data_IF_667430910235
#
_entry.id   IF_667430910235
#
_cell.length_a   1.000
_cell.length_b   1.000
_cell.length_c   1.000
_cell.angle_alpha   90.00
_cell.angle_beta   90.00
_cell.angle_gamma   90.00
#
_symmetry.space_group_name_H-M   'P 1'
#
loop_
_entity.id
_entity.type
_entity.pdbx_description
1 polymer ?
#
# COMPACT_ATOMS: atom_id res chain seq x y z
N UNK A 1 -23.20 -16.07 12.91
CA UNK A 1 -22.49 -15.33 14.20
C UNK A 1 -20.91 -14.74 14.37
N UNK A 2 -20.25 -15.87 13.80
CA UNK A 2 -18.82 -15.74 13.93
C UNK A 2 -18.51 -14.53 12.64
N UNK A 3 -18.74 -15.28 11.80
CA UNK A 3 -18.34 -13.84 10.21
C UNK A 3 -19.13 -12.85 10.48
N UNK A 4 -20.16 -12.50 11.02
CA UNK A 4 -20.24 -10.84 11.11
C UNK A 4 -19.18 -10.50 12.20
N UNK A 5 -18.58 -10.97 13.20
CA UNK A 5 -17.57 -10.26 13.99
C UNK A 5 -16.34 -10.95 13.36
N UNK A 6 -15.90 -11.62 12.41
CA UNK A 6 -14.85 -11.74 11.69
C UNK A 6 -15.17 -10.40 10.66
N UNK A 7 -15.87 -10.17 10.19
CA UNK A 7 -16.25 -9.10 9.41
C UNK A 7 -15.69 -7.79 10.05
N UNK A 8 -16.46 -7.53 11.19
CA UNK A 8 -16.59 -6.49 12.39
C UNK A 8 -15.00 -6.00 12.27
N UNK A 9 -14.04 -7.42 13.00
CA UNK A 9 -12.89 -7.08 13.48
C UNK A 9 -11.87 -6.53 11.89
N UNK A 10 -12.40 -6.87 10.52
CA UNK A 10 -11.75 -7.02 9.38
C UNK A 10 -11.75 -5.30 9.12
N UNK A 11 -12.90 -4.85 9.38
CA UNK A 11 -13.01 -3.23 9.23
C UNK A 11 -12.32 -2.53 10.79
N UNK A 12 -11.62 -2.89 11.71
CA UNK A 12 -10.78 -2.71 12.68
C UNK A 12 -9.21 -2.79 12.25
N UNK A 13 -9.08 -3.78 11.31
CA UNK A 13 -7.74 -3.08 9.87
C UNK A 13 -8.09 -2.06 9.44
N UNK A 14 -7.54 -0.92 9.35
CA UNK A 14 -7.61 -0.02 8.53
C UNK A 14 -7.03 -0.12 7.24
N UNK A 15 -7.54 -1.22 6.14
CA UNK A 15 -6.95 -1.46 4.22
C UNK A 15 -7.41 -0.36 4.03
N UNK A 16 -6.47 0.38 3.27
CA UNK A 16 -6.91 0.60 1.59
C UNK A 16 -6.84 -0.40 0.69
N UNK A 17 -7.99 -0.42 -0.12
CA UNK A 17 -7.66 -0.86 -1.58
C UNK A 17 -8.17 0.31 -2.49
N UNK A 18 -7.15 -0.23 -3.79
CA UNK A 18 -6.88 0.40 -4.91
C UNK A 18 -7.28 -0.48 -5.66
N UNK A 19 -7.98 -0.34 -7.02
CA UNK A 19 -8.41 -0.97 -8.61
C UNK A 19 -7.79 -0.44 -9.14
N UNK A 20 -6.28 -0.68 -9.85
CA UNK A 20 -5.64 -0.23 -11.05
C UNK A 20 -5.68 -1.09 -12.66
N UNK A 21 -5.03 -0.45 -13.50
CA UNK A 21 -4.63 -1.03 -14.71
C UNK A 21 -3.01 -1.34 -14.13
N UNK A 22 -2.70 -2.20 -15.29
CA UNK A 22 -0.98 -2.56 -15.18
C UNK A 22 -0.16 -1.56 -15.02
N UNK A 23 -0.77 -0.26 -15.82
CA UNK A 23 -0.27 1.07 -16.03
C UNK A 23 0.57 2.04 -14.81
N UNK A 24 -0.71 1.34 -13.72
CA UNK A 24 -0.30 1.63 -12.68
C UNK A 24 -2.04 2.92 -12.66
N UNK A 25 -2.80 3.07 -13.70
CA UNK A 25 -4.13 4.24 -13.71
C UNK A 25 -5.07 3.62 -12.63
N UNK A 26 -5.39 4.16 -12.18
CA UNK A 26 -6.10 4.17 -11.02
C UNK A 26 -7.56 4.20 -10.95
N UNK A 27 -8.15 2.91 -11.57
CA UNK A 27 -9.79 2.88 -11.66
C UNK A 27 -11.05 3.36 -10.29
N UNK A 28 -10.44 2.69 -9.60
CA UNK A 28 -11.58 3.21 -8.09
C UNK A 28 -10.43 2.99 -7.32
N UNK A 29 -10.45 3.18 -5.93
CA UNK A 29 -10.18 3.33 -4.05
C UNK A 29 -10.90 3.05 -3.61
N UNK A 30 -10.83 2.56 -1.98
CA UNK A 30 -12.25 2.93 -1.51
C UNK A 30 -11.50 4.38 0.13
N UNK A 31 -12.07 4.70 0.42
CA UNK A 31 -11.97 5.70 1.67
C UNK A 31 -10.60 5.90 2.07
N UNK A 32 -10.37 4.82 2.95
CA UNK A 32 -9.76 4.27 3.44
C UNK A 32 -8.04 4.96 2.37
N UNK A 33 -8.06 4.03 1.56
CA UNK A 33 -7.33 4.30 0.52
C UNK A 33 -6.83 5.86 0.11
N UNK A 34 -7.60 6.32 -0.12
CA UNK A 34 -6.96 8.23 0.03
C UNK A 34 -7.08 8.19 1.07
N UNK A 35 -7.08 8.46 2.04
CA UNK A 35 -6.80 8.74 3.19
C UNK A 35 -5.57 8.45 3.84
N UNK A 36 -4.86 7.30 3.20
CA UNK A 36 -3.65 6.25 3.48
C UNK A 36 -2.49 7.30 2.34
N UNK A 37 -3.06 7.42 0.97
CA UNK A 37 -2.08 7.71 -0.37
C UNK A 37 -2.23 9.23 0.25
N UNK A 38 -3.09 10.07 1.17
CA UNK A 38 -3.03 11.66 1.45
C UNK A 38 -1.69 12.17 2.14
N UNK A 39 -1.17 10.45 2.93
CA UNK A 39 0.44 10.91 3.83
C UNK A 39 0.87 10.98 3.14
N UNK A 40 1.49 10.40 1.49
CA UNK A 40 2.46 10.70 0.46
C UNK A 40 2.11 11.93 0.04
N UNK A 41 1.18 12.71 -0.01
CA UNK A 41 0.83 13.41 -0.71
C UNK A 41 0.00 13.68 -1.97
N UNK A 42 -0.75 12.31 -2.14
CA UNK A 42 -1.55 12.42 -3.16
C UNK A 42 -3.06 14.03 -3.04
N UNK A 43 -2.56 14.54 -3.99
CA UNK A 43 -4.23 14.97 -4.54
C UNK A 43 -5.03 14.72 -5.23
N UNK A 44 -6.10 15.65 -5.10
CA UNK A 44 -7.90 14.89 -6.19
C UNK A 44 -7.46 14.69 -7.37
N UNK A 45 -6.23 15.05 -7.82
CA UNK A 45 -5.90 15.27 -9.90
C UNK A 45 -5.06 13.82 -9.87
N UNK A 46 -4.32 13.11 -8.96
CA UNK A 46 -3.30 12.24 -9.50
C UNK A 46 -3.83 11.04 -9.51
N UNK A 47 -3.86 10.49 -10.80
CA UNK A 47 -4.82 9.14 -11.14
C UNK A 47 -3.73 7.84 -12.13
N UNK A 48 -2.77 8.22 -11.04
CA UNK A 48 -1.25 6.79 -11.40
C UNK A 48 -0.94 6.63 -10.02
N UNK A 49 -1.16 5.38 -9.60
CA UNK A 49 -0.63 5.07 -8.29
C UNK A 49 0.88 4.81 -8.04
N UNK A 50 1.37 4.18 -9.04
CA UNK A 50 3.08 4.66 -9.19
C UNK A 50 3.81 5.76 -9.19
N UNK A 51 2.97 6.65 -9.81
CA UNK A 51 3.49 8.45 -9.52
C UNK A 51 3.22 8.73 -8.38
N UNK A 52 2.54 8.03 -7.43
CA UNK A 52 2.17 8.37 -5.60
C UNK A 52 3.12 7.97 -5.02
N UNK A 53 3.47 6.53 -5.29
CA UNK A 53 4.45 5.97 -4.84
C UNK A 53 6.10 5.96 -5.05
N UNK A 54 6.04 6.71 -6.28
CA UNK A 54 6.97 7.45 -6.75
C UNK A 54 8.09 8.65 -5.87
N UNK A 55 7.13 8.99 -5.40
CA UNK A 55 6.93 10.22 -4.04
C UNK A 55 8.25 9.96 -3.47
N UNK A 56 7.88 8.51 -3.14
CA UNK A 56 8.91 8.16 -1.64
C UNK A 56 9.67 7.01 -2.08
N UNK A 57 9.45 6.06 -2.80
CA UNK A 57 10.12 4.81 -3.80
C UNK A 57 9.72 4.45 -5.30
N UNK A 58 10.80 4.58 -5.59
CA UNK A 58 10.29 3.96 -7.66
C UNK A 58 10.67 2.13 -7.30
N UNK A 59 10.57 1.62 -6.05
CA UNK A 59 11.29 0.44 -6.15
C UNK A 59 9.93 -0.30 -6.60
N UNK A 60 9.24 -0.20 -5.99
CA UNK A 60 7.53 -1.07 -6.38
C UNK A 60 6.52 -1.19 -7.90
N UNK A 61 6.94 0.46 -8.28
CA UNK A 61 6.89 0.26 -10.17
C UNK A 61 8.40 -0.44 -10.68
N UNK A 62 9.20 -0.71 -10.18
CA UNK A 62 10.52 -1.45 -10.74
C UNK A 62 9.73 -3.12 -10.47
N UNK A 63 9.50 -2.98 -9.05
CA UNK A 63 9.29 -4.99 -9.07
C UNK A 63 8.04 -5.69 -9.61
N UNK A 64 6.84 -4.38 -9.98
CA UNK A 64 5.83 -4.76 -11.10
C UNK A 64 6.15 -4.55 -12.26
N UNK A 65 6.97 -3.85 -12.84
CA UNK A 65 7.53 -3.59 -14.55
C UNK A 65 8.13 -4.62 -14.67
N UNK A 66 9.18 -5.50 -13.84
CA UNK A 66 10.50 -6.13 -14.19
C UNK A 66 9.92 -7.70 -14.97
N UNK A 67 8.88 -8.13 -13.97
CA UNK A 67 8.22 -9.01 -14.57
C UNK A 67 6.69 -8.93 -15.00
N UNK A 68 6.62 -8.55 -16.68
CA UNK A 68 5.21 -8.16 -17.01
C UNK A 68 4.46 -9.72 -17.38
N UNK A 69 5.06 -10.50 -17.54
CA UNK A 69 4.53 -12.05 -18.33
C UNK A 69 4.52 -12.95 -17.40
N UNK A 70 4.62 -12.56 -16.00
CA UNK A 70 5.08 -13.02 -14.76
C UNK A 70 3.64 -14.23 -14.78
N UNK A 71 3.19 -14.86 -14.67
CA UNK A 71 1.87 -15.78 -14.16
C UNK A 71 1.75 -15.49 -12.59
N UNK A 72 2.60 -15.12 -11.71
CA UNK A 72 2.13 -14.89 -10.58
C UNK A 72 1.26 -14.18 -10.39
N UNK A 73 0.51 -14.33 -9.10
CA UNK A 73 -0.91 -13.68 -8.84
C UNK A 73 0.13 -12.57 -7.90
N UNK A 74 1.24 -12.51 -6.96
CA UNK A 74 1.38 -11.59 -6.09
C UNK A 74 2.13 -11.00 -7.45
N UNK A 75 2.79 -9.63 -7.41
CA UNK A 75 3.69 -9.49 -7.66
C UNK A 75 5.07 -8.20 -7.01
N UNK A 76 3.83 -7.63 -5.70
CA UNK A 76 4.68 -7.52 -5.01
C UNK A 76 4.12 -7.52 -3.29
N UNK A 77 4.78 -7.98 -2.73
CA UNK A 77 4.20 -8.37 -1.24
C UNK A 77 4.71 -7.84 0.23
N UNK A 78 4.12 -7.08 0.99
CA UNK A 78 4.64 -6.38 2.38
C UNK A 78 5.53 -5.58 1.96
N UNK A 79 5.44 -4.43 0.81
CA UNK A 79 6.52 -3.90 0.31
C UNK A 79 6.15 -2.50 1.45
N UNK A 80 7.17 -1.76 2.40
CA UNK A 80 7.12 -0.79 2.97
C UNK A 80 7.99 0.05 2.62
N UNK A 81 6.93 1.11 2.57
CA UNK A 81 7.00 2.40 1.90
C UNK A 81 7.46 3.39 2.92
N UNK A 82 8.55 3.76 3.79
CA UNK A 82 9.04 4.43 4.51
C UNK A 82 8.57 6.44 4.08
N UNK A 83 7.66 6.89 5.23
CA UNK A 83 6.97 8.36 4.84
C UNK A 83 8.18 9.43 5.46
N UNK A 84 8.72 10.46 4.29
CA UNK A 84 9.44 11.15 5.16
C UNK A 84 8.68 11.96 6.48
N UNK A 85 9.28 12.53 7.28
CA UNK A 85 9.06 12.52 8.75
C UNK A 85 8.00 14.26 8.33
N UNK A 86 7.09 14.25 8.61
CA UNK A 86 5.15 14.92 8.62
C UNK A 86 5.71 15.70 10.11
N UNK A 87 5.91 16.98 10.17
CA UNK A 87 6.16 17.22 11.39
C UNK A 87 5.13 18.05 11.16
N UNK A 88 3.87 18.14 10.89
CA UNK A 88 3.08 18.35 10.75
C UNK A 88 1.90 18.01 11.81
N UNK A 89 1.51 16.83 11.87
CA UNK A 89 0.80 15.43 12.65
C UNK A 89 1.38 14.51 13.02
N UNK A 90 1.07 14.81 14.51
CA UNK A 90 1.69 13.43 15.31
C UNK A 90 1.71 12.65 15.41
N UNK A 91 0.38 12.21 14.33
CA UNK A 91 0.15 10.63 14.49
C UNK A 91 -0.44 10.26 13.00
N UNK A 92 0.73 10.98 12.28
CA UNK A 92 0.57 10.72 10.70
C UNK A 92 1.27 8.92 10.96
N UNK A 93 1.02 8.06 10.07
CA UNK A 93 1.60 6.71 9.32
C UNK A 93 3.48 7.46 9.50
N UNK A 94 3.79 6.55 9.57
CA UNK A 94 5.42 6.87 9.48
C UNK A 94 6.24 5.68 8.21
N UNK A 95 5.31 5.03 7.97
CA UNK A 95 5.24 3.96 6.88
C UNK A 95 3.97 3.08 6.55
N UNK A 96 4.07 2.91 5.18
CA UNK A 96 2.60 2.23 4.61
C UNK A 96 3.44 1.09 4.36
N UNK A 97 2.35 -0.34 4.34
CA UNK A 97 2.59 -1.47 4.15
C UNK A 97 2.00 -1.45 2.60
N UNK A 98 2.52 -2.33 1.11
CA UNK A 98 1.97 -2.27 0.13
C UNK A 98 2.10 -3.41 -0.40
N UNK A 99 1.22 -3.97 -0.67
CA UNK A 99 0.63 -5.38 -1.40
C UNK A 99 0.06 -5.11 -2.91
N UNK A 100 0.46 -5.80 -4.52
CA UNK A 100 0.29 -5.63 -5.51
C UNK A 100 -0.36 -7.24 -6.16
N UNK A 101 -1.32 -7.02 -6.16
CA UNK A 101 -1.83 -8.62 -6.68
C UNK A 101 -2.52 -8.24 -8.55
N UNK A 102 -1.80 -8.96 -8.96
CA UNK A 102 -2.68 -9.24 -10.80
C UNK A 102 -4.00 -9.92 -10.19
N UNK A 103 -5.56 -9.81 -11.39
CA UNK A 103 -6.42 -10.50 -10.69
C UNK A 103 -6.43 -11.67 -12.00
N UNK A 104 -6.46 -12.68 -11.52
CA UNK A 104 -6.25 -13.66 -12.59
C UNK A 104 -7.39 -13.62 -13.95
N UNK A 105 -8.32 -13.33 -13.78
CA UNK A 105 -9.58 -12.72 -14.78
C UNK A 105 -9.58 -11.66 -15.31
N UNK A 106 -8.25 -11.01 -15.06
CA UNK A 106 -8.22 -9.95 -15.94
C UNK A 106 -6.44 -9.41 -15.86
N UNK A 107 -5.78 -9.54 -16.47
CA UNK A 107 -4.40 -9.48 -16.21
C UNK A 107 -3.68 -8.27 -16.04
N UNK A 108 -5.21 -7.21 -17.11
CA UNK A 108 -4.56 -6.01 -17.01
C UNK A 108 -4.91 -4.94 -15.99
N UNK A 109 -5.65 -6.04 -14.82
CA UNK A 109 -6.07 -5.41 -13.09
C UNK A 109 -5.32 -5.68 -12.50
N UNK A 110 -4.62 -4.45 -11.45
CA UNK A 110 -3.96 -4.83 -10.54
C UNK A 110 -5.21 -4.39 -9.26
N UNK A 111 -5.01 -5.14 -8.10
CA UNK A 111 -5.45 -4.77 -6.69
C UNK A 111 -4.47 -4.78 -5.92
N UNK A 112 -4.44 -3.25 -5.92
CA UNK A 112 -3.32 -3.00 -4.31
C UNK A 112 -4.30 -2.47 -3.25
N UNK A 113 -3.06 -3.26 -2.43
CA UNK A 113 -3.84 -3.36 -0.90
C UNK A 113 -2.23 -2.26 0.29
N UNK A 114 -3.12 -1.57 0.56
CA UNK A 114 -2.13 -0.19 1.46
C UNK A 114 -2.43 -0.44 3.07
N UNK A 115 -1.86 -0.61 3.65
CA UNK A 115 -2.09 -0.40 5.34
C UNK A 115 -0.94 0.43 5.80
N UNK A 116 -1.34 1.08 7.48
CA UNK A 116 -0.30 1.80 7.98
C UNK A 116 0.46 0.44 8.88
N UNK A 117 1.87 0.61 8.31
CA UNK A 117 2.97 -0.25 8.55
C UNK A 117 3.52 0.20 9.73
N UNK A 118 3.63 1.44 10.38
CA UNK A 118 4.03 1.91 11.49
C UNK A 118 4.36 0.91 12.45
N UNK A 119 3.69 0.49 13.14
CA UNK A 119 3.69 -0.15 14.31
C UNK A 119 4.65 -1.19 13.92
N UNK A 120 4.37 -2.06 13.07
CA UNK A 120 5.69 -3.10 12.53
C UNK A 120 7.18 -2.63 12.20
N UNK A 121 7.59 -1.35 11.29
CA UNK A 121 8.37 -0.73 11.46
C UNK A 121 9.18 -0.16 12.95
N UNK A 122 7.95 0.37 13.97
CA UNK A 122 8.54 0.74 14.81
C UNK A 122 9.18 -0.50 15.59
N UNK A 123 8.24 -1.30 15.80
CA UNK A 123 8.84 -3.04 16.65
C UNK A 123 10.23 -3.41 15.54
N UNK A 124 10.19 -3.65 14.60
CA UNK A 124 11.83 -4.01 13.80
C UNK A 124 12.86 -2.53 13.95
N UNK A 125 12.38 -1.62 14.53
CA UNK A 125 13.50 -0.81 15.03
C UNK A 125 13.83 -0.42 16.60
N UNK A 126 13.57 -1.35 17.19
CA UNK A 126 13.38 -1.58 18.46
C UNK A 126 13.81 -3.01 18.72
N UNK A 127 13.30 -3.92 17.67
CA UNK A 127 14.86 -5.27 17.87
C UNK A 127 16.08 -5.08 17.34
N UNK A 128 16.08 -4.25 16.27
CA UNK A 128 17.40 -4.06 15.52
C UNK A 128 18.15 -2.96 16.86
N UNK A 129 17.98 -2.21 17.65
CA UNK A 129 18.78 -1.37 18.70
C UNK A 129 19.40 -2.53 19.94
N UNK A 130 18.12 -3.88 20.20
CA UNK A 130 18.70 -4.90 21.34
C UNK A 130 19.52 -5.88 20.68
N UNK A 131 19.82 -5.54 19.12
CA UNK A 131 21.11 -6.71 19.14
C UNK A 131 22.23 -5.89 18.89
N UNK A 132 22.53 -4.19 19.33
CA UNK A 132 23.62 -3.73 19.38
C UNK A 132 24.38 -3.52 20.66
#
# INVERSE_FOLDING_TARGET
>A
MEYSALLQFLHLAPIGLVRARFSGEIVLMNPMASQLLSTIGMHDVEFNIFDIFDKVSKDVRMLVQEFPNSKDVILCEDFQLLLPENKAAKDAPIALGVTIMRLPADPDTLMVVITDASGAWRLKRLQAAWIR
#
